data_IF_001998136947
#
_entry.id   IF_001998136947
#
_cell.length_a   1.000
_cell.length_b   1.000
_cell.length_c   1.000
_cell.angle_alpha   90.00
_cell.angle_beta   90.00
_cell.angle_gamma   90.00
#
_symmetry.space_group_name_H-M   'P 1'
#
loop_
_entity.id
_entity.type
_entity.pdbx_description
1 polymer ?
#
# COMPACT_ATOMS: atom_id res chain seq x y z
N UNK A 1 -3.48 8.47 21.91
CA UNK A 1 -3.34 7.23 20.42
C UNK A 1 -3.00 7.35 19.21
N UNK A 2 -4.39 8.46 18.74
CA UNK A 2 -4.58 8.52 17.34
C UNK A 2 -3.34 9.88 17.00
N UNK A 3 -3.25 10.79 18.26
CA UNK A 3 -1.66 11.45 17.93
C UNK A 3 -1.03 11.07 17.29
N UNK A 4 -0.37 9.69 18.16
CA UNK A 4 0.99 8.57 18.25
C UNK A 4 0.81 8.34 16.59
N UNK A 5 -0.44 7.49 16.48
CA UNK A 5 -0.84 7.02 15.10
C UNK A 5 -0.25 7.92 13.71
N UNK A 6 -1.28 8.87 13.86
CA UNK A 6 -1.27 10.43 13.07
C UNK A 6 0.55 10.53 12.91
N UNK A 7 1.31 11.12 14.38
CA UNK A 7 2.99 10.90 14.14
C UNK A 7 3.31 9.89 13.83
N UNK A 8 3.33 8.50 13.91
CA UNK A 8 3.68 8.07 13.45
C UNK A 8 3.83 7.82 11.45
N UNK A 9 2.29 7.63 11.33
CA UNK A 9 2.56 7.73 9.67
C UNK A 9 2.99 8.75 8.95
N UNK A 10 3.04 9.99 9.24
CA UNK A 10 3.71 11.24 9.37
C UNK A 10 5.42 11.11 9.23
N UNK A 11 5.95 10.53 10.41
CA UNK A 11 7.42 9.97 10.39
C UNK A 11 7.82 9.03 9.69
N UNK A 12 6.57 7.68 8.90
CA UNK A 12 7.05 7.03 8.33
C UNK A 12 7.20 7.74 6.96
N UNK A 13 5.96 8.83 6.64
CA UNK A 13 6.06 9.26 5.26
C UNK A 13 7.67 10.00 4.58
N UNK A 14 7.59 11.21 5.90
CA UNK A 14 9.39 11.34 6.09
C UNK A 14 10.25 10.61 6.04
N UNK A 15 9.96 9.74 6.35
CA UNK A 15 11.34 8.47 5.91
C UNK A 15 11.39 8.20 5.14
N UNK A 16 10.42 7.58 3.97
CA UNK A 16 10.78 7.34 3.03
C UNK A 16 10.68 8.34 1.81
N UNK A 17 10.25 9.67 2.07
CA UNK A 17 10.99 10.90 1.78
C UNK A 17 12.18 10.68 1.49
N UNK A 18 12.61 10.52 2.60
CA UNK A 18 14.48 10.97 2.73
C UNK A 18 14.57 9.85 1.92
N UNK A 19 14.55 8.95 2.21
CA UNK A 19 15.22 8.12 1.44
C UNK A 19 15.37 8.10 -0.13
N UNK A 20 13.73 8.84 -0.72
CA UNK A 20 13.69 9.03 -2.08
C UNK A 20 14.73 9.95 -2.65
N UNK A 21 15.37 11.08 -1.50
CA UNK A 21 16.16 12.28 -1.90
C UNK A 21 17.16 11.36 -2.01
N UNK A 22 17.50 10.74 -0.86
CA UNK A 22 18.98 10.24 -0.50
C UNK A 22 19.06 9.14 -2.43
N UNK A 23 18.24 8.82 -2.40
CA UNK A 23 18.38 7.62 -3.50
C UNK A 23 18.64 8.56 -5.32
N UNK A 24 17.97 9.62 -5.15
CA UNK A 24 17.61 10.63 -6.46
C UNK A 24 19.14 11.10 -5.74
N UNK A 25 19.53 11.70 -4.90
CA UNK A 25 21.13 12.56 -4.84
C UNK A 25 22.56 11.68 -5.02
N UNK A 26 22.75 10.24 -4.67
CA UNK A 26 23.34 9.42 -4.99
C UNK A 26 23.04 9.40 -7.04
N UNK A 27 22.56 9.57 -7.47
CA UNK A 27 22.63 9.49 -9.05
C UNK A 27 22.51 10.49 -9.67
N UNK A 28 23.34 11.91 -8.98
CA UNK A 28 24.10 12.81 -9.21
C UNK A 28 25.25 12.24 -9.54
N UNK A 29 25.92 12.92 -10.63
CA UNK A 29 27.62 12.18 -11.37
C UNK A 29 28.33 12.62 -9.73
N UNK A 30 28.50 12.72 -8.70
CA UNK A 30 29.65 13.07 -8.23
C UNK A 30 30.25 11.85 -6.93
N UNK A 31 29.21 11.19 -6.62
CA UNK A 31 29.69 10.05 -5.41
C UNK A 31 29.42 8.64 -5.32
N UNK A 32 30.41 7.67 -5.69
CA UNK A 32 30.43 6.53 -5.05
C UNK A 32 30.33 6.30 -3.93
N UNK A 33 29.65 5.67 -3.12
CA UNK A 33 29.02 5.43 -2.06
C UNK A 33 30.03 4.68 -1.30
N UNK A 34 31.13 5.16 -0.09
CA UNK A 34 31.75 4.11 0.66
C UNK A 34 31.18 3.93 1.81
N UNK A 35 31.13 2.90 2.30
CA UNK A 35 30.94 2.39 3.91
C UNK A 35 30.21 1.60 4.10
N UNK A 36 29.83 -0.04 4.71
CA UNK A 36 28.68 -0.95 5.17
C UNK A 36 27.45 0.06 5.41
N UNK A 37 27.05 0.80 5.78
CA UNK A 37 26.07 1.66 6.10
C UNK A 37 25.02 1.90 5.13
N UNK A 38 25.96 2.32 3.98
CA UNK A 38 25.32 2.57 3.11
C UNK A 38 24.85 1.35 2.18
N UNK A 39 25.23 0.22 2.18
CA UNK A 39 24.80 -1.08 1.88
C UNK A 39 23.47 -2.00 2.49
N UNK A 40 23.70 -1.36 3.88
CA UNK A 40 23.01 -2.26 4.66
C UNK A 40 20.94 -1.01 4.82
N UNK A 41 21.73 -0.12 4.00
CA UNK A 41 20.70 1.07 3.41
C UNK A 41 19.98 0.27 2.51
N UNK A 42 20.80 0.06 1.66
CA UNK A 42 20.01 -0.16 0.20
C UNK A 42 19.46 -1.63 -0.09
N UNK A 43 19.86 -2.38 1.30
CA UNK A 43 19.35 -3.90 1.17
C UNK A 43 17.75 -3.78 1.92
N UNK A 44 17.71 -3.14 3.04
CA UNK A 44 15.91 -2.14 3.27
C UNK A 44 15.50 -1.94 2.43
N UNK A 45 15.76 -0.68 1.65
CA UNK A 45 14.74 -0.52 0.43
C UNK A 45 15.19 -1.42 -0.83
N UNK A 46 15.86 -1.66 -1.01
CA UNK A 46 15.66 -3.03 -2.78
C UNK A 46 15.44 -4.49 -2.20
N UNK A 47 14.02 -4.93 -3.14
CA UNK A 47 13.50 -6.29 -2.95
C UNK A 47 13.36 -6.95 -4.11
N UNK A 48 13.10 -8.05 -4.34
CA UNK A 48 12.85 -9.25 -5.75
C UNK A 48 13.69 -8.53 -6.86
N UNK A 49 13.15 -7.74 -7.92
CA UNK A 49 14.05 -7.62 -8.79
C UNK A 49 15.08 -6.77 -8.77
N UNK A 50 14.80 -5.67 -7.69
CA UNK A 50 15.71 -4.11 -7.38
C UNK A 50 17.47 -4.54 -6.68
N UNK A 51 17.25 -6.16 -6.37
CA UNK A 51 18.25 -6.59 -4.98
C UNK A 51 19.25 -7.33 -6.25
N UNK A 52 20.52 -6.69 -5.93
CA UNK A 52 21.38 -7.28 -6.66
C UNK A 52 22.41 -8.27 -6.30
N UNK A 53 23.45 -8.98 -6.58
CA UNK A 53 24.33 -9.52 -5.80
C UNK A 53 24.15 -10.31 -5.07
N UNK A 54 23.43 -11.62 -5.35
CA UNK A 54 22.46 -12.83 -4.10
C UNK A 54 24.16 -14.10 -3.77
N UNK A 55 25.24 -13.91 -4.63
CA UNK A 55 26.52 -14.59 -4.62
C UNK A 55 27.30 -13.77 -3.34
N UNK A 56 27.49 -12.63 -3.12
CA UNK A 56 28.89 -11.90 -2.54
C UNK A 56 28.77 -11.70 -1.46
N UNK A 57 27.69 -11.87 -0.90
CA UNK A 57 27.06 -11.69 0.21
C UNK A 57 27.48 -12.24 1.69
N UNK A 58 27.79 -11.71 3.12
CA UNK A 58 27.63 -12.29 4.49
C UNK A 58 26.91 -13.45 4.31
N UNK A 59 27.22 -14.57 4.90
CA UNK A 59 25.96 -15.47 5.50
C UNK A 59 25.25 -15.26 6.50
N UNK A 60 25.17 -13.68 7.41
CA UNK A 60 24.32 -13.78 8.63
C UNK A 60 23.27 -12.62 7.85
N UNK A 61 23.71 -11.84 6.92
CA UNK A 61 22.71 -11.09 5.85
C UNK A 61 22.01 -11.99 5.45
N UNK A 62 21.97 -12.94 4.98
CA UNK A 62 21.43 -14.00 4.08
C UNK A 62 19.87 -15.00 5.51
N UNK A 63 20.35 -14.74 6.38
CA UNK A 63 19.87 -15.61 7.54
C UNK A 63 18.36 -14.63 7.94
N UNK A 64 18.59 -13.75 7.68
CA UNK A 64 17.40 -12.14 7.58
C UNK A 64 16.10 -11.79 6.53
N UNK A 65 16.40 -13.26 5.41
CA UNK A 65 15.86 -13.13 4.23
C UNK A 65 14.85 -14.00 4.27
N UNK A 66 13.50 -13.51 3.70
CA UNK A 66 12.23 -14.43 3.86
C UNK A 66 11.97 -14.34 2.17
N UNK A 67 11.07 -15.64 1.78
CA UNK A 67 10.80 -15.67 0.18
C UNK A 67 9.34 -14.59 0.04
N UNK A 68 10.13 -14.39 -0.59
CA UNK A 68 8.80 -12.85 -1.57
C UNK A 68 7.30 -13.63 -1.49
N UNK A 69 7.50 -14.89 -1.65
CA UNK A 69 5.82 -15.39 -1.98
C UNK A 69 5.08 -15.23 -0.66
N UNK A 70 5.94 -14.68 0.42
CA UNK A 70 5.02 -14.29 1.74
C UNK A 70 4.54 -13.41 1.71
N UNK A 71 4.37 -12.25 0.77
CA UNK A 71 3.96 -11.40 0.53
C UNK A 71 2.03 -11.30 0.74
N UNK A 72 1.61 -12.81 -0.08
CA UNK A 72 0.28 -13.58 0.32
C UNK A 72 -0.19 -12.98 2.22
N UNK A 73 1.23 -13.27 3.07
CA UNK A 73 0.47 -13.43 4.70
C UNK A 73 0.14 -12.08 5.06
N UNK A 74 0.81 -10.86 4.31
CA UNK A 74 0.57 -9.48 4.52
C UNK A 74 -1.27 -9.47 4.45
N UNK A 75 -1.77 -10.04 3.25
CA UNK A 75 -3.19 -10.04 3.04
C UNK A 75 -4.07 -10.97 3.38
N UNK A 76 -3.72 -12.03 3.92
CA UNK A 76 -4.06 -12.88 4.87
C UNK A 76 -4.25 -11.96 6.20
N UNK A 77 -3.42 -11.39 6.44
CA UNK A 77 -3.81 -10.71 7.89
C UNK A 77 -4.74 -9.43 7.74
N UNK A 78 -4.50 -9.21 6.51
CA UNK A 78 -4.96 -7.91 6.38
C UNK A 78 -6.91 -8.21 6.18
N UNK A 79 -7.21 -8.81 5.32
CA UNK A 79 -8.76 -9.70 5.36
C UNK A 79 -9.01 -10.00 6.64
N UNK A 80 -8.05 -10.79 8.01
CA UNK A 80 -8.66 -11.39 9.25
C UNK A 80 -8.78 -10.15 9.93
N UNK A 81 -7.66 -9.18 9.91
CA UNK A 81 -8.34 -8.25 10.76
C UNK A 81 -8.93 -7.29 10.73
N UNK A 82 -8.85 -6.62 9.29
CA UNK A 82 -10.04 -5.24 8.56
C UNK A 82 -10.93 -5.87 8.78
N UNK A 83 -11.83 -7.41 8.15
CA UNK A 83 -12.91 -7.90 8.22
C UNK A 83 -13.30 -7.86 9.56
N UNK A 84 -12.51 -8.39 10.56
CA UNK A 84 -13.03 -8.25 11.89
C UNK A 84 -12.93 -7.01 12.43
N UNK A 85 -12.33 -5.81 12.40
CA UNK A 85 -12.50 -4.70 12.80
C UNK A 85 -14.26 -4.09 11.77
N UNK A 86 -14.20 -4.52 10.67
CA UNK A 86 -15.35 -4.01 9.55
C UNK A 86 -16.95 -4.67 10.80
N UNK A 87 -16.69 -6.11 10.82
CA UNK A 87 -18.01 -6.54 11.55
C UNK A 87 -18.62 -6.53 12.77
N UNK A 88 -17.21 -5.51 13.88
CA UNK A 88 -17.02 -5.13 14.46
C UNK A 88 -18.26 -3.34 14.42
N UNK A 89 -17.75 -2.62 13.50
CA UNK A 89 -18.27 -1.34 13.35
C UNK A 89 -19.53 -1.81 13.10
N UNK A 90 -19.63 -2.76 12.23
CA UNK A 90 -21.43 -2.92 11.49
C UNK A 90 -22.01 -3.27 12.20
N UNK A 91 -21.50 -4.12 13.31
CA UNK A 91 -22.32 -4.48 15.22
C UNK A 91 -22.91 -3.52 15.72
N UNK A 92 -21.94 -2.41 15.93
CA UNK A 92 -22.26 -0.96 16.95
C UNK A 92 -22.74 -0.13 15.98
N UNK A 93 -22.89 0.21 14.70
CA UNK A 93 -24.02 0.71 14.01
C UNK A 93 -24.98 0.22 13.70
N UNK A 94 -25.22 -1.37 13.58
CA UNK A 94 -26.94 -1.40 12.70
C UNK A 94 -27.58 -2.18 13.61
N UNK A 95 -26.55 -3.27 14.90
CA UNK A 95 -27.14 -4.14 15.63
C UNK A 95 -27.21 -3.53 17.24
N UNK A 96 -26.96 -2.28 17.79
CA UNK A 96 -26.72 -1.57 19.02
C UNK A 96 -25.50 -2.67 19.94
N UNK A 97 -24.90 -2.82 19.52
CA UNK A 97 -23.70 -3.59 20.08
C UNK A 97 -22.64 -2.58 20.63
N UNK A 98 -21.98 -2.89 21.89
CA UNK A 98 -20.93 -2.21 21.96
C UNK A 98 -19.68 -2.82 21.01
N UNK A 99 -18.48 -1.66 21.06
CA UNK A 99 -17.31 -2.37 20.59
C UNK A 99 -16.13 -2.60 21.89
N UNK A 100 -15.30 -3.44 21.84
CA UNK A 100 -14.74 -3.87 22.39
C UNK A 100 -13.70 -3.23 23.50
N UNK A 101 -13.79 -3.10 24.36
CA UNK A 101 -13.46 -1.95 25.26
C UNK A 101 -12.03 -2.04 25.36
N UNK A 102 -11.10 -2.58 24.52
CA UNK A 102 -9.90 -2.45 24.13
C UNK A 102 -10.13 -1.50 22.70
N UNK A 103 -10.98 -1.36 22.30
CA UNK A 103 -11.24 -0.81 20.75
C UNK A 103 -11.78 0.37 21.61
N UNK A 104 -12.98 0.72 22.86
CA UNK A 104 -13.19 1.81 23.20
C UNK A 104 -11.90 2.95 23.42
N UNK A 105 -10.91 2.03 24.56
CA UNK A 105 -10.28 2.95 24.63
C UNK A 105 -9.33 3.38 23.76
N UNK A 106 -8.97 3.34 22.96
CA UNK A 106 -8.61 3.33 21.36
C UNK A 106 -8.97 4.86 21.03
N UNK A 107 -10.27 4.35 21.02
CA UNK A 107 -10.95 5.60 20.46
C UNK A 107 -11.23 6.88 21.60
N UNK A 108 -11.34 6.64 22.47
CA UNK A 108 -11.77 7.77 23.85
C UNK A 108 -10.66 9.02 23.78
N UNK A 109 -9.58 8.62 22.69
CA UNK A 109 -8.40 9.38 22.86
C UNK A 109 -8.80 10.51 21.59
N UNK A 110 -9.49 10.37 21.07
CA UNK A 110 -9.40 10.80 19.46
C UNK A 110 -10.14 12.35 19.49
N UNK A 111 -11.02 12.92 20.14
CA UNK A 111 -12.61 13.39 20.34
C UNK A 111 -11.62 15.21 20.33
N UNK A 112 -11.55 15.55 18.79
CA UNK A 112 -11.81 17.16 18.62
C UNK A 112 -13.29 17.64 18.05
N UNK A 113 -14.10 16.78 17.62
CA UNK A 113 -15.55 17.16 17.07
C UNK A 113 -15.68 16.01 16.11
N UNK A 114 -16.88 15.93 17.09
CA UNK A 114 -17.46 14.69 16.51
C UNK A 114 -18.88 14.49 15.39
N UNK A 115 -18.45 14.72 14.26
CA UNK A 115 -20.16 14.50 13.53
C UNK A 115 -20.65 13.61 12.91
N UNK A 116 -22.26 13.20 12.80
CA UNK A 116 -22.94 11.93 12.37
C UNK A 116 -22.27 10.98 11.16
N UNK A 117 -21.96 12.52 10.33
CA UNK A 117 -21.06 11.75 8.96
C UNK A 117 -20.29 11.26 8.65
N UNK A 118 -19.56 11.09 9.77
CA UNK A 118 -17.75 10.37 9.67
C UNK A 118 -18.46 9.06 10.27
N UNK A 119 -19.09 8.24 10.92
CA UNK A 119 -19.88 6.89 11.00
C UNK A 119 -19.41 5.92 9.43
N UNK A 120 -20.82 6.62 8.64
CA UNK A 120 -20.96 5.97 7.80
C UNK A 120 -19.80 6.09 6.31
N UNK A 121 -19.21 7.24 6.21
CA UNK A 121 -17.99 7.04 6.00
C UNK A 121 -16.61 6.36 6.17
N UNK A 122 -16.52 6.05 7.46
CA UNK A 122 -15.72 4.83 7.99
C UNK A 122 -15.86 3.63 7.85
N UNK A 123 -17.06 3.73 8.23
CA UNK A 123 -17.32 1.76 7.38
C UNK A 123 -17.29 1.47 6.24
N UNK A 124 -17.90 2.66 5.04
CA UNK A 124 -17.71 2.78 3.19
C UNK A 124 -15.93 2.32 3.51
N UNK A 125 -15.49 3.07 4.14
CA UNK A 125 -13.52 3.17 3.78
C UNK A 125 -13.32 1.89 4.35
N UNK A 126 -13.49 1.19 5.53
CA UNK A 126 -13.52 -0.09 6.18
C UNK A 126 -13.61 -0.93 5.09
N UNK A 127 -14.61 -1.00 4.66
CA UNK A 127 -15.46 -2.19 3.73
C UNK A 127 -15.09 -2.11 2.04
N UNK A 128 -14.39 -0.72 1.83
CA UNK A 128 -13.46 -0.56 0.51
C UNK A 128 -12.08 -1.18 1.01
N UNK A 129 -11.69 -0.83 2.16
CA UNK A 129 -10.14 -1.45 2.91
C UNK A 129 -10.51 -2.86 2.64
N UNK A 130 -11.36 -3.09 3.06
CA UNK A 130 -11.71 -5.21 3.27
C UNK A 130 -11.07 -5.39 1.78
N UNK A 131 -12.30 -5.19 0.86
CA UNK A 131 -12.42 -5.37 -0.74
C UNK A 131 -11.33 -5.13 -1.42
N UNK A 132 -9.93 -4.35 -1.03
CA UNK A 132 -9.27 -4.16 -1.33
C UNK A 132 -8.33 -5.52 -1.03
N UNK A 133 -8.56 -5.66 0.11
CA UNK A 133 -7.44 -6.61 0.57
C UNK A 133 -7.89 -7.61 -0.05
N UNK A 134 -8.95 -8.34 0.02
CA UNK A 134 -9.90 -9.78 -0.28
C UNK A 134 -9.06 -9.56 -1.59
N UNK A 135 -9.46 -8.61 -2.56
CA UNK A 135 -8.72 -8.59 -4.31
C UNK A 135 -7.19 -8.53 -4.35
N UNK A 136 -6.59 -8.01 -3.47
CA UNK A 136 -4.79 -8.51 -3.59
C UNK A 136 -4.52 -9.48 -2.85
N UNK A 137 -5.00 -10.25 -1.96
CA UNK A 137 -5.03 -11.45 -1.42
C UNK A 137 -5.75 -12.43 -2.89
N UNK A 138 -6.70 -12.33 -3.31
CA UNK A 138 -7.28 -13.57 -4.61
C UNK A 138 -6.41 -13.04 -5.40
N UNK A 139 -5.21 -12.25 -5.95
CA UNK A 139 -4.42 -11.60 -6.96
C UNK A 139 -2.88 -12.52 -6.53
N UNK A 140 -2.27 -12.63 -5.45
CA UNK A 140 -1.51 -13.22 -5.40
C UNK A 140 -2.10 -14.65 -5.10
N UNK A 141 -3.02 -15.32 -4.71
CA UNK A 141 -3.08 -17.11 -4.66
C UNK A 141 -3.31 -17.00 -6.74
N UNK A 142 -3.97 -16.38 -6.91
CA UNK A 142 -4.65 -16.94 -8.06
C UNK A 142 -3.52 -16.00 -10.01
N UNK A 143 -3.59 -14.79 -9.85
CA UNK A 143 -2.72 -14.39 -10.54
C UNK A 143 -1.34 -14.00 -10.19
N UNK A 144 -0.55 -13.95 -9.93
CA UNK A 144 0.96 -13.52 -9.29
C UNK A 144 1.67 -14.76 -9.84
N UNK A 145 2.78 -14.66 -10.38
CA UNK A 145 3.81 -15.35 -10.37
C UNK A 145 5.07 -14.90 -9.62
N UNK A 146 5.16 -15.26 -8.74
CA UNK A 146 6.32 -15.48 -7.52
C UNK A 146 7.70 -16.08 -8.28
N UNK A 147 8.50 -15.39 -8.55
CA UNK A 147 9.90 -15.94 -8.49
C UNK A 147 10.86 -15.80 -7.48
N UNK A 148 11.60 -16.66 -7.28
CA UNK A 148 12.48 -16.47 -5.95
C UNK A 148 12.88 -15.78 -5.15
N UNK A 149 12.54 -14.50 -5.37
CA UNK A 149 13.26 -13.45 -4.94
C UNK A 149 12.58 -13.47 -3.28
N UNK A 150 13.23 -12.29 -2.66
CA UNK A 150 13.46 -12.11 -1.48
C UNK A 150 13.65 -10.96 -1.12
N UNK A 151 12.29 -10.79 0.47
CA UNK A 151 12.53 -9.15 1.18
C UNK A 151 12.93 -9.59 2.39
N UNK A 152 13.69 -8.07 3.17
CA UNK A 152 14.30 -8.39 4.65
C UNK A 152 13.28 -8.39 5.53
N UNK A 153 13.64 -9.51 6.65
CA UNK A 153 12.84 -9.26 7.59
C UNK A 153 11.65 -8.16 8.37
N UNK A 154 12.79 -7.46 8.42
CA UNK A 154 12.51 -5.84 8.80
C UNK A 154 11.04 -5.78 8.07
N UNK A 155 11.81 -5.54 6.37
CA UNK A 155 10.54 -5.18 5.63
C UNK A 155 9.46 -6.07 5.85
N UNK A 156 9.32 -7.59 6.16
CA UNK A 156 8.33 -8.63 6.23
C UNK A 156 7.51 -8.44 7.94
N UNK A 157 7.83 -7.84 8.80
CA UNK A 157 7.28 -7.02 10.12
C UNK A 157 6.73 -6.01 9.49
N UNK A 158 7.35 -4.96 9.22
CA UNK A 158 6.54 -3.50 8.81
C UNK A 158 5.61 -3.24 8.13
N UNK A 159 5.52 -4.71 6.71
CA UNK A 159 4.38 -4.66 5.74
C UNK A 159 2.95 -5.88 6.99
N UNK A 160 3.68 -6.79 7.93
CA UNK A 160 1.99 -7.28 8.57
C UNK A 160 1.81 -5.86 9.82
N UNK A 161 2.52 -5.27 9.95
CA UNK A 161 2.16 -3.88 11.04
C UNK A 161 1.39 -3.26 10.54
N UNK A 162 1.79 -2.73 9.17
CA UNK A 162 0.79 -1.91 8.19
C UNK A 162 -0.23 -1.62 8.06
N UNK A 163 -0.69 -3.13 7.80
CA UNK A 163 -2.19 -3.85 7.65
C UNK A 163 -2.89 -3.52 8.28
N UNK A 164 -2.41 -3.95 9.81
CA UNK A 164 -2.83 -3.91 11.19
C UNK A 164 -3.45 -2.31 11.64
N UNK A 165 -2.28 -1.85 11.25
CA UNK A 165 -2.41 0.11 11.35
C UNK A 165 -3.52 0.87 10.81
N UNK A 166 -3.45 -0.06 8.75
CA UNK A 166 -4.01 1.01 8.58
C UNK A 166 -5.58 0.39 8.80
N UNK A 167 -6.23 -0.42 9.12
CA UNK A 167 -7.86 -0.41 9.63
C UNK A 167 -7.97 -0.09 11.12
N UNK A 168 -6.61 -0.36 11.96
CA UNK A 168 -6.97 0.49 13.27
C UNK A 168 -7.46 2.05 12.91
N UNK A 169 -6.49 2.89 12.10
CA UNK A 169 -6.22 4.06 11.81
C UNK A 169 -7.89 4.39 11.16
N UNK A 170 -8.66 3.67 10.59
CA UNK A 170 -10.57 4.08 9.63
C UNK A 170 -10.73 4.02 10.92
N UNK A 171 -10.43 3.03 12.07
CA UNK A 171 -11.54 2.97 13.32
C UNK A 171 -11.51 4.64 14.38
N UNK A 172 -9.88 5.09 14.48
CA UNK A 172 -9.99 5.94 15.30
C UNK A 172 -10.57 7.27 14.42
N UNK A 173 -10.90 7.20 13.35
CA UNK A 173 -11.47 8.51 12.96
C UNK A 173 -13.41 8.37 13.08
N UNK A 174 -13.78 7.02 13.70
CA UNK A 174 -15.12 7.03 14.33
C UNK A 174 -15.20 7.72 15.72
N UNK A 175 -16.65 8.98 15.75
CA UNK A 175 -16.90 9.13 17.05
C UNK A 175 -17.08 8.51 18.11
N UNK A 176 -16.66 8.36 19.38
CA UNK A 176 -17.22 7.27 20.54
C UNK A 176 -18.64 7.81 20.59
N UNK A 177 -19.64 8.66 20.17
CA UNK A 177 -20.77 8.21 21.01
C UNK A 177 -21.54 7.82 20.43
N UNK A 178 -21.42 6.54 20.36
CA UNK A 178 -22.49 5.49 19.73
C UNK A 178 -23.32 4.66 21.10
N UNK A 179 -23.49 5.94 21.71
CA UNK A 179 -23.95 5.69 23.16
C UNK A 179 -25.83 5.84 23.43
N UNK A 180 -25.72 6.70 22.39
CA UNK A 180 -27.50 7.67 22.34
C UNK A 180 -28.79 6.89 21.19
N UNK A 181 -29.09 6.03 21.04
CA UNK A 181 -30.01 5.34 19.64
C UNK A 181 -30.92 6.29 19.64
N UNK A 182 -30.17 7.71 18.83
CA UNK A 182 -31.19 7.93 17.97
C UNK A 182 -30.52 7.23 16.72
N UNK A 183 -31.73 7.35 15.64
CA UNK A 183 -31.71 6.75 14.13
C UNK A 183 -30.78 6.77 13.74
N UNK A 184 -29.89 5.95 12.93
CA UNK A 184 -28.31 6.25 12.15
C UNK A 184 -29.37 6.21 10.96
N UNK A 185 -29.10 7.75 10.57
CA UNK A 185 -28.95 8.70 9.48
C UNK A 185 -28.13 8.39 8.56
N UNK A 186 -28.07 7.89 7.93
CA UNK A 186 -27.39 7.00 7.04
C UNK A 186 -27.77 8.32 5.43
N UNK A 187 -26.41 9.39 5.43
CA UNK A 187 -26.64 10.45 4.95
C UNK A 187 -25.39 10.05 3.53
N UNK A 188 -25.78 9.78 2.29
CA UNK A 188 -25.15 9.70 1.37
C UNK A 188 -24.94 11.23 1.07
N UNK A 189 -23.59 11.41 0.66
CA UNK A 189 -22.62 12.81 0.10
C UNK A 189 -22.21 12.52 -1.01
N UNK A 190 -22.00 13.74 -1.65
CA UNK A 190 -21.46 13.56 -3.08
C UNK A 190 -20.00 13.23 -3.33
N UNK A 191 -19.44 13.40 -1.92
CA UNK A 191 -17.79 12.52 -1.98
C UNK A 191 -17.90 11.15 -1.74
N UNK A 192 -19.14 10.68 -1.20
CA UNK A 192 -18.96 9.17 -0.86
C UNK A 192 -19.35 8.44 -2.46
N UNK A 193 -19.59 9.30 -3.44
CA UNK A 193 -20.13 8.51 -4.61
C UNK A 193 -18.52 9.12 -5.47
N UNK A 194 -17.81 9.91 -5.69
CA UNK A 194 -16.85 10.24 -6.28
C UNK A 194 -15.47 9.26 -5.75
N UNK A 195 -15.65 9.32 -4.34
CA UNK A 195 -14.81 8.54 -4.15
C UNK A 195 -14.55 7.04 -4.18
N UNK A 196 -16.05 6.10 -4.36
CA UNK A 196 -16.20 4.74 -4.59
C UNK A 196 -16.48 4.81 -5.64
N UNK A 197 -16.65 5.81 -6.79
CA UNK A 197 -16.36 5.67 -8.04
C UNK A 197 -14.73 5.61 -8.83
N UNK A 198 -14.09 6.67 -7.95
CA UNK A 198 -12.80 6.53 -8.37
C UNK A 198 -11.84 5.07 -7.27
N UNK A 199 -12.36 4.94 -6.61
CA UNK A 199 -11.62 3.52 -5.93
C UNK A 199 -12.05 2.44 -7.08
N UNK A 200 -13.27 1.93 -7.64
CA UNK A 200 -13.36 1.28 -8.65
C UNK A 200 -12.42 0.93 -9.67
N UNK A 201 -12.82 2.52 -10.00
CA UNK A 201 -11.72 2.25 -11.73
C UNK A 201 -10.33 2.42 -11.44
N UNK A 202 -9.40 2.43 -10.36
CA UNK A 202 -8.63 2.49 -9.80
C UNK A 202 -8.02 0.86 -9.41
N UNK A 203 -9.24 0.46 -9.16
CA UNK A 203 -8.39 -0.61 -8.27
C UNK A 203 -8.95 -1.74 -9.94
N UNK A 204 -9.39 -1.57 -10.66
CA UNK A 204 -9.25 -2.13 -12.10
C UNK A 204 -8.00 -1.92 -12.85
N UNK A 205 -7.93 -0.30 -13.01
CA UNK A 205 -6.42 -0.61 -13.49
C UNK A 205 -5.18 -1.26 -12.93
N UNK A 206 -5.07 -1.31 -11.71
CA UNK A 206 -4.56 -1.76 -10.90
C UNK A 206 -4.22 -3.20 -11.12
N UNK A 207 -5.58 -4.24 -11.15
CA UNK A 207 -6.06 -5.33 -11.62
C UNK A 207 -4.90 -5.74 -13.07
N UNK A 208 -5.27 -5.16 -14.10
CA UNK A 208 -5.17 -5.52 -15.30
C UNK A 208 -3.69 -5.36 -15.34
N UNK A 209 -2.99 -3.86 -14.43
CA UNK A 209 -1.65 -3.75 -14.71
C UNK A 209 -1.05 -5.29 -13.99
N UNK A 210 -1.41 -5.98 -13.16
CA UNK A 210 -0.70 -7.00 -12.40
C UNK A 210 -0.88 -8.39 -12.96
N UNK A 211 -2.24 -8.55 -14.12
CA UNK A 211 -2.16 -9.44 -14.89
C UNK A 211 -1.39 -9.21 -16.17
N UNK A 212 -0.94 -8.06 -16.58
CA UNK A 212 -0.26 -8.12 -17.69
C UNK A 212 0.90 -8.21 -17.78
N UNK A 213 1.65 -7.78 -16.02
CA UNK A 213 3.28 -8.19 -15.20
C UNK A 213 2.81 -10.11 -14.99
N UNK A 214 1.60 -10.53 -14.80
CA UNK A 214 1.76 -11.83 -14.56
C UNK A 214 1.62 -13.09 -15.91
N UNK A 215 1.20 -12.41 -17.26
CA UNK A 215 1.06 -12.96 -18.09
C UNK A 215 2.46 -12.49 -18.59
N UNK A 216 3.39 -11.87 -18.78
CA UNK A 216 4.95 -11.81 -19.47
C UNK A 216 5.38 -13.07 -18.83
N UNK A 217 5.03 -13.80 -17.91
CA UNK A 217 5.76 -15.13 -17.65
C UNK A 217 4.66 -16.11 -17.45
N UNK A 218 3.66 -15.99 -18.33
CA UNK A 218 2.92 -17.28 -18.57
C UNK A 218 2.71 -17.55 -20.37
N UNK A 219 2.08 -18.84 -20.62
CA UNK A 219 2.01 -18.84 -21.86
C UNK A 219 0.72 -18.62 -22.19
N UNK A 220 -0.10 -18.77 -23.51
CA UNK A 220 -1.31 -18.39 -23.56
C UNK A 220 -2.40 -19.67 -23.22
N UNK A 221 -1.45 -20.59 -22.72
CA UNK A 221 -2.44 -21.42 -22.08
C UNK A 221 -2.21 -21.53 -20.05
N UNK A 222 -2.09 -20.65 -19.79
CA UNK A 222 -1.66 -19.94 -18.10
C UNK A 222 -0.84 -20.73 -17.55
N UNK A 223 0.11 -21.72 -18.22
CA UNK A 223 1.88 -22.07 -17.82
C UNK A 223 2.24 -21.15 -17.69
N UNK A 224 3.56 -21.54 -16.18
CA UNK A 224 4.36 -20.63 -16.23
C UNK A 224 5.74 -20.98 -17.10
N UNK A 225 6.17 -19.94 -18.28
CA UNK A 225 7.08 -20.20 -18.74
C UNK A 225 8.52 -19.98 -18.44
N UNK A 226 8.13 -18.77 -17.59
CA UNK A 226 9.54 -18.26 -17.54
C UNK A 226 9.55 -17.33 -16.32
N UNK A 227 10.71 -17.52 -15.35
CA UNK A 227 10.87 -16.45 -14.38
C UNK A 227 11.67 -15.08 -14.85
N UNK A 228 12.08 -15.34 -15.71
CA UNK A 228 12.53 -13.72 -16.66
C UNK A 228 11.83 -12.40 -16.22
N UNK A 229 12.54 -11.42 -16.45
CA UNK A 229 11.87 -9.87 -16.09
C UNK A 229 11.97 -9.48 -17.82
N UNK A 230 10.65 -9.24 -18.23
CA UNK A 230 10.28 -8.60 -19.66
C UNK A 230 9.66 -6.95 -19.44
N UNK A 231 9.65 -6.50 -20.46
CA UNK A 231 9.05 -4.63 -20.35
C UNK A 231 7.76 -4.87 -20.61
N UNK A 232 7.10 -4.54 -19.39
CA UNK A 232 5.37 -4.32 -19.44
C UNK A 232 4.94 -3.66 -20.73
N UNK A 233 3.55 -3.79 -21.16
CA UNK A 233 3.50 -2.87 -22.55
C UNK A 233 1.74 -3.27 -22.47
N UNK A 234 0.90 -1.92 -23.05
CA UNK A 234 -0.66 -2.37 -22.37
C UNK A 234 -1.21 -1.14 -21.49
N UNK A 235 -2.09 -0.90 -21.57
CA UNK A 235 -3.00 0.29 -20.28
C UNK A 235 -1.68 1.15 -19.86
N UNK A 236 -1.77 1.44 -18.66
CA UNK A 236 -0.87 2.72 -18.45
C UNK A 236 0.83 2.46 -17.95
N UNK A 237 1.08 1.21 -18.88
CA UNK A 237 1.99 1.13 -18.85
C UNK A 237 3.26 1.59 -20.06
N UNK A 238 2.47 2.11 -20.91
CA UNK A 238 3.03 3.03 -22.22
C UNK A 238 3.51 4.84 -22.04
N UNK A 239 3.05 4.80 -20.56
CA UNK A 239 3.30 5.91 -19.84
C UNK A 239 4.53 6.53 -18.68
N UNK A 240 4.28 5.05 -17.80
CA UNK A 240 5.22 5.06 -16.66
C UNK A 240 5.51 3.35 -16.59
N UNK A 241 6.44 3.46 -15.45
CA UNK A 241 7.61 2.08 -15.42
C UNK A 241 5.94 1.05 -14.39
N UNK A 242 5.83 1.80 -13.57
CA UNK A 242 5.10 1.17 -12.06
C UNK A 242 3.39 1.58 -12.21
N UNK A 243 2.93 1.47 -13.13
CA UNK A 243 1.45 1.81 -13.39
C UNK A 243 0.53 1.38 -12.09
N UNK A 244 0.59 -0.39 -11.50
CA UNK A 244 0.10 -0.23 -10.75
C UNK A 244 -0.07 0.37 -8.99
N UNK A 245 1.73 0.94 -8.79
CA UNK A 245 1.62 1.98 -8.01
C UNK A 245 1.12 2.65 -7.92
N UNK A 246 0.80 3.63 -9.22
CA UNK A 246 0.25 5.06 -9.17
C UNK A 246 -1.74 4.57 -9.11
N UNK A 247 -1.90 3.49 -9.39
CA UNK A 247 -3.17 2.64 -9.10
C UNK A 247 -3.68 2.65 -7.81
N UNK A 248 -2.27 2.13 -7.07
CA UNK A 248 -2.56 2.00 -5.49
C UNK A 248 -2.57 3.57 -4.80
N UNK A 249 -2.08 4.48 -5.06
CA UNK A 249 -2.11 6.18 -4.65
C UNK A 249 -3.47 6.28 -4.74
N UNK A 250 -4.09 6.00 -5.95
CA UNK A 250 -5.18 6.45 -6.51
C UNK A 250 -6.47 6.03 -5.44
N UNK A 251 -6.44 4.44 -5.45
CA UNK A 251 -6.62 3.78 -4.71
C UNK A 251 -7.44 4.38 -2.81
N UNK A 252 -5.81 4.53 -2.40
CA UNK A 252 -5.78 5.77 -0.65
C UNK A 252 -6.27 6.81 -1.00
N UNK A 253 -6.06 7.45 -1.86
CA UNK A 253 -7.05 8.75 -2.30
C UNK A 253 -7.89 8.84 -2.43
N UNK A 254 -8.59 7.53 -2.44
CA UNK A 254 -10.15 7.55 -2.98
C UNK A 254 -11.10 7.42 -1.84
N UNK A 255 -10.19 6.41 -1.16
CA UNK A 255 -10.40 6.51 0.79
C UNK A 255 -10.39 7.76 1.01
N UNK A 256 -9.20 8.95 0.96
CA UNK A 256 -9.10 9.98 1.56
C UNK A 256 -11.08 10.92 1.16
N UNK A 257 -10.94 10.76 -0.14
CA UNK A 257 -12.26 11.77 -0.45
C UNK A 257 -13.76 10.98 0.28
N UNK A 258 -13.56 9.66 0.14
CA UNK A 258 -14.71 9.14 0.69
C UNK A 258 -14.80 9.70 2.50
N UNK A 259 -13.89 10.02 2.73
CA UNK A 259 -13.78 10.15 4.10
C UNK A 259 -13.70 12.12 4.09
N UNK A 260 -14.62 12.70 2.97
CA UNK A 260 -14.50 13.91 3.35
C UNK A 260 -13.31 14.65 2.86
N UNK A 261 -12.73 14.69 2.92
CA UNK A 261 -11.15 15.04 2.55
C UNK A 261 -10.22 16.03 4.01
N UNK A 262 -11.49 15.71 5.69
CA UNK A 262 -11.14 16.25 6.59
C UNK A 262 -9.91 15.62 6.91
N UNK A 263 -10.28 14.47 7.24
CA UNK A 263 -9.08 13.00 7.42
C UNK A 263 -7.25 13.58 7.47
N UNK A 264 -6.99 14.29 8.71
CA UNK A 264 -5.70 14.93 8.41
C UNK A 264 -4.59 13.09 8.63
N UNK A 265 -4.84 12.64 9.43
CA UNK A 265 -4.50 11.40 10.00
C UNK A 265 -4.72 10.45 8.68
N UNK A 266 -5.54 10.28 7.67
CA UNK A 266 -5.79 9.69 6.65
C UNK A 266 -4.73 10.07 5.62
N UNK A 267 -4.88 11.36 5.56
CA UNK A 267 -3.68 12.09 4.76
C UNK A 267 -2.30 11.69 5.02
N UNK A 268 -1.79 11.46 6.68
CA UNK A 268 -0.81 10.93 6.24
C UNK A 268 -0.50 9.25 6.12
N UNK A 269 -1.59 8.92 5.78
CA UNK A 269 -1.09 7.23 5.12
C UNK A 269 -1.14 7.28 3.73
N UNK A 270 -1.96 8.23 2.65
CA UNK A 270 -2.08 8.28 1.60
C UNK A 270 -0.37 8.89 1.37
N UNK A 271 0.43 10.09 2.06
CA UNK A 271 1.37 10.33 2.03
C UNK A 271 2.87 9.32 2.27
N UNK A 272 2.45 8.51 2.93
CA UNK A 272 3.14 7.19 3.53
C UNK A 272 3.10 6.44 2.20
N UNK A 273 2.01 6.23 1.51
CA UNK A 273 1.78 5.28 0.49
C UNK A 273 2.42 5.84 -0.82
N UNK A 274 2.62 7.25 -0.80
CA UNK A 274 2.91 8.25 -2.02
C UNK A 274 4.46 8.16 -2.55
N UNK A 275 4.74 8.25 -0.85
CA UNK A 275 6.25 8.07 -1.09
C UNK A 275 7.08 6.77 -0.94
N UNK A 276 6.36 6.13 -0.32
CA UNK A 276 6.78 4.20 -0.58
C UNK A 276 6.78 3.74 -1.50
N UNK A 277 5.47 4.25 -2.36
CA UNK A 277 5.38 3.97 -3.85
C UNK A 277 6.29 4.22 -4.51
N UNK A 278 6.73 6.13 -4.64
CA UNK A 278 7.62 6.53 -5.44
C UNK A 278 8.79 5.90 -5.47
N UNK A 279 9.57 5.45 -4.05
CA UNK A 279 10.76 4.80 -3.78
C UNK A 279 10.97 3.74 -4.97
N UNK A 280 9.82 2.40 -4.55
CA UNK A 280 9.69 1.42 -5.22
C UNK A 280 9.39 1.28 -7.04
N UNK A 281 9.00 2.80 -7.10
CA UNK A 281 9.12 2.98 -8.23
C UNK A 281 9.94 3.20 -9.57
N UNK A 282 10.68 4.24 -9.01
CA UNK A 282 12.00 4.80 -9.21
C UNK A 282 13.52 3.69 -9.22
N UNK A 283 13.59 2.70 -8.41
CA UNK A 283 14.14 1.94 -8.06
C UNK A 283 13.61 0.68 -9.30
N UNK A 284 12.55 0.39 -9.59
CA UNK A 284 11.91 -0.68 -10.42
C UNK A 284 12.25 0.12 -12.38
N UNK A 285 12.06 1.44 -12.41
CA UNK A 285 12.76 2.33 -13.45
C UNK A 285 14.26 2.09 -13.84
N UNK A 286 14.80 2.54 -12.70
CA UNK A 286 16.05 2.09 -12.60
C UNK A 286 16.51 0.60 -13.66
N UNK A 287 16.10 -0.30 -12.55
CA UNK A 287 15.98 -1.53 -13.23
C UNK A 287 15.84 -1.99 -14.49
N UNK A 288 14.54 -1.64 -14.89
CA UNK A 288 14.21 -1.51 -16.12
C UNK A 288 15.17 -0.89 -17.56
N UNK A 289 15.79 0.53 -17.44
CA UNK A 289 16.39 1.15 -18.34
C UNK A 289 17.68 0.74 -17.93
N UNK A 290 18.51 0.12 -17.05
CA UNK A 290 19.65 -0.67 -16.82
C UNK A 290 20.06 -1.76 -17.99
N UNK A 291 18.80 -2.65 -17.53
CA UNK A 291 18.84 -4.35 -17.94
C UNK A 291 18.28 -4.27 -19.59
N UNK A 292 17.36 -3.01 -19.88
CA UNK A 292 17.05 -3.52 -21.72
C UNK A 292 17.28 -2.27 -22.40
N UNK A 293 18.35 -2.01 -23.31
CA UNK A 293 18.33 -1.50 -24.15
C UNK A 293 17.44 -0.81 -25.01
N UNK A 294 16.58 -1.71 -25.01
CA UNK A 294 14.80 -0.86 -25.66
C UNK A 294 14.22 -0.13 -25.21
N UNK A 295 14.28 -0.37 -23.58
CA UNK A 295 13.21 0.24 -22.87
C UNK A 295 12.98 1.63 -23.23
N UNK A 296 11.54 1.62 -23.17
CA UNK A 296 11.06 3.37 -23.85
C UNK A 296 11.31 4.52 -23.03
N UNK A 297 12.24 5.38 -23.62
CA UNK A 297 12.64 6.32 -23.02
C UNK A 297 11.91 7.61 -22.34
N UNK A 298 10.95 7.27 -22.93
CA UNK A 298 10.12 8.58 -23.07
C UNK A 298 8.57 8.00 -21.29
N UNK A 299 8.60 7.04 -20.76
CA UNK A 299 8.39 6.49 -19.75
C UNK A 299 8.43 7.09 -18.51
N UNK A 300 7.96 7.47 -17.82
CA UNK A 300 7.97 8.13 -16.40
C UNK A 300 8.31 7.20 -15.27
N UNK A 301 8.72 7.24 -13.98
CA UNK A 301 8.75 6.26 -13.21
C UNK A 301 6.93 5.75 -12.64
N UNK A 302 6.57 6.43 -12.62
CA UNK A 302 5.31 6.62 -11.39
C UNK A 302 3.97 7.62 -11.65
N UNK A 303 4.34 8.90 -11.94
CA UNK A 303 3.45 9.41 -12.54
C UNK A 303 3.10 9.83 -13.35
N UNK A 304 2.23 9.66 -14.41
CA UNK A 304 2.04 9.60 -15.67
C UNK A 304 2.48 11.63 -16.03
N UNK A 305 3.90 11.80 -17.14
CA UNK A 305 4.20 13.00 -17.57
C UNK A 305 4.64 13.92 -16.50
N UNK A 306 4.98 13.71 -15.34
CA UNK A 306 5.03 14.09 -14.40
C UNK A 306 6.46 13.33 -13.78
N UNK A 307 6.41 12.07 -13.16
CA UNK A 307 7.84 11.56 -12.16
C UNK A 307 7.92 10.12 -12.57
#
# INVERSE_FOLDING_TARGET
>A
MPAVLAAAWALLAAAFLAALLVLRRQQAPARRPGGGISGLFQDLLRYGKTKSGRGQRPAWLRRLQVPKRWFTHFYVVSVLWNGFLLIWLFRAEFLGGSLPSWIQHCLTCTNIFPSAHEHFSALLVLLLLWLHSCRRLAECLWTSVFSNGVIHIVQYCFGLGYYIAVGSTVLCQVPTDVRNGKELSVQICWYHIVGVTMYIWASLHQHRCLVILANLRKSKSGKVISLSHSIPFGDWFETVSCPHYFAELLIYVSMAITLGFHSVMWWCVVMCVLFNQALAAVLSHEFYQKNFSSYPKHRKAFIPFVF
#
